data_IF_057751671591
#
_entry.id   IF_057751671591
#
_cell.length_a   1.000
_cell.length_b   1.000
_cell.length_c   1.000
_cell.angle_alpha   90.00
_cell.angle_beta   90.00
_cell.angle_gamma   90.00
#
_symmetry.space_group_name_H-M   'P 1'
#
loop_
_entity.id
_entity.type
_entity.pdbx_description
1 polymer ?
#
# COMPACT_ATOMS: atom_id res chain seq x y z
N UNK A 1 17.92 -43.09 -14.34
CA UNK A 1 16.48 -43.05 -14.65
C UNK A 1 15.84 -41.92 -13.49
N UNK A 2 15.36 -41.21 -13.93
CA UNK A 2 15.17 -39.89 -13.38
C UNK A 2 13.78 -40.12 -12.79
N UNK A 3 13.23 -40.44 -11.65
CA UNK A 3 11.79 -40.03 -11.84
C UNK A 3 11.41 -38.86 -11.31
N UNK A 4 10.05 -38.49 -12.31
CA UNK A 4 9.14 -37.48 -12.61
C UNK A 4 9.29 -36.12 -11.89
N UNK A 5 9.26 -35.57 -12.58
CA UNK A 5 8.93 -34.00 -11.88
C UNK A 5 7.49 -33.95 -12.24
N UNK A 6 6.62 -34.80 -10.80
CA UNK A 6 5.41 -34.03 -10.80
C UNK A 6 4.96 -32.54 -11.03
N UNK A 7 4.23 -31.90 -11.61
CA UNK A 7 3.68 -31.06 -11.39
C UNK A 7 3.36 -30.48 -9.68
N UNK A 8 4.09 -29.73 -9.26
CA UNK A 8 3.64 -28.95 -7.62
C UNK A 8 2.33 -28.21 -7.88
N UNK A 9 1.19 -29.30 -7.55
CA UNK A 9 -0.18 -28.82 -7.42
C UNK A 9 0.18 -27.78 -5.75
N UNK A 10 -0.56 -26.96 -5.81
CA UNK A 10 -1.03 -25.74 -4.53
C UNK A 10 -1.78 -27.30 -4.14
N UNK A 11 -1.04 -27.00 -2.48
CA UNK A 11 -1.46 -27.83 -0.95
C UNK A 11 -2.77 -27.43 -1.24
N UNK A 12 -3.95 -28.02 -0.80
CA UNK A 12 -5.20 -28.03 -0.18
C UNK A 12 -5.35 -26.85 0.72
N UNK A 13 -6.08 -25.64 1.09
CA UNK A 13 -6.24 -25.00 2.46
C UNK A 13 -6.24 -25.93 3.39
N UNK A 14 -6.83 -27.37 3.51
CA UNK A 14 -6.78 -27.39 4.81
C UNK A 14 -4.83 -28.12 5.54
N UNK A 15 -4.97 -28.54 4.43
CA UNK A 15 -3.38 -29.67 4.27
C UNK A 15 -2.46 -28.43 4.90
N UNK A 16 -2.68 -26.87 4.04
CA UNK A 16 -1.30 -25.74 4.11
C UNK A 16 -1.89 -25.43 5.78
N UNK A 17 -2.79 -25.09 6.62
CA UNK A 17 -2.95 -24.76 7.89
C UNK A 17 -2.41 -25.72 8.68
N UNK A 18 -2.59 -26.74 8.41
CA UNK A 18 -2.20 -27.99 9.43
C UNK A 18 -0.77 -28.27 9.39
N UNK A 19 0.17 -27.93 7.98
CA UNK A 19 1.70 -27.83 8.13
C UNK A 19 1.82 -26.07 8.61
N UNK A 20 1.28 -25.09 8.36
CA UNK A 20 1.70 -24.15 8.90
C UNK A 20 1.80 -23.65 10.66
N UNK A 21 0.85 -24.48 11.24
CA UNK A 21 0.61 -24.80 12.69
C UNK A 21 1.36 -25.88 13.69
N UNK A 22 1.76 -26.76 12.12
CA UNK A 22 2.37 -27.42 13.43
C UNK A 22 4.84 -27.26 13.29
N UNK A 23 5.00 -26.27 12.23
CA UNK A 23 6.05 -25.80 11.96
C UNK A 23 6.30 -24.78 13.11
N UNK A 24 5.14 -24.61 13.70
CA UNK A 24 5.45 -23.83 14.89
C UNK A 24 6.17 -24.03 16.55
N UNK A 25 6.32 -25.38 15.65
CA UNK A 25 6.85 -26.58 17.27
C UNK A 25 8.05 -26.95 16.62
N UNK A 26 9.59 -27.07 17.73
CA UNK A 26 10.90 -27.16 16.77
C UNK A 26 10.98 -29.12 16.79
N UNK A 27 11.82 -29.22 15.77
CA UNK A 27 12.10 -30.37 15.30
C UNK A 27 12.50 -31.40 16.76
N UNK A 28 13.31 -30.44 17.71
CA UNK A 28 13.45 -31.55 18.85
C UNK A 28 12.42 -32.25 19.71
N UNK A 29 10.88 -31.73 19.59
CA UNK A 29 10.11 -32.29 19.77
C UNK A 29 9.76 -33.73 19.22
N UNK A 30 10.44 -34.09 17.86
CA UNK A 30 10.29 -35.04 17.48
C UNK A 30 10.62 -36.39 18.37
N UNK A 31 12.14 -36.26 18.75
CA UNK A 31 12.77 -37.45 19.85
C UNK A 31 12.15 -36.96 21.26
N UNK A 32 10.95 -36.04 21.57
CA UNK A 32 10.83 -35.60 23.16
C UNK A 32 9.90 -36.95 23.75
N UNK A 33 9.93 -37.17 24.78
CA UNK A 33 9.08 -38.37 25.50
C UNK A 33 8.34 -37.69 25.52
N UNK A 34 7.74 -36.16 26.16
CA UNK A 34 6.55 -35.71 26.60
C UNK A 34 6.27 -34.64 25.62
N UNK A 35 5.14 -34.77 24.89
CA UNK A 35 5.18 -33.45 23.58
C UNK A 35 3.84 -32.54 24.30
N UNK A 36 3.48 -31.22 23.64
CA UNK A 36 2.43 -30.26 23.88
C UNK A 36 1.35 -30.76 23.60
N UNK A 37 0.06 -30.47 24.22
CA UNK A 37 -1.27 -31.00 23.83
C UNK A 37 -1.65 -30.52 22.67
N UNK A 38 -0.83 -29.87 21.97
CA UNK A 38 -1.03 -29.04 20.65
C UNK A 38 -0.23 -29.83 19.35
N UNK A 39 -0.14 -31.08 19.69
CA UNK A 39 0.82 -31.78 18.82
C UNK A 39 -0.38 -33.06 18.75
N UNK A 40 -1.52 -33.36 19.21
CA UNK A 40 -2.13 -34.33 19.57
C UNK A 40 -3.05 -34.28 18.72
N UNK A 41 -3.69 -35.06 18.40
CA UNK A 41 -4.85 -34.72 17.00
C UNK A 41 -5.97 -34.73 17.74
N UNK A 42 -6.69 -34.47 19.27
CA UNK A 42 -7.48 -33.70 19.36
C UNK A 42 -6.73 -32.14 20.06
N UNK A 43 -5.90 -31.92 20.35
CA UNK A 43 -4.92 -30.45 20.43
C UNK A 43 -4.97 -29.87 19.08
N UNK A 44 -4.73 -30.31 17.81
CA UNK A 44 -4.44 -30.07 16.91
C UNK A 44 -5.98 -29.72 16.59
N UNK A 45 -7.19 -30.47 16.06
CA UNK A 45 -8.32 -29.63 15.82
C UNK A 45 -8.96 -28.96 17.03
N UNK A 46 -8.55 -28.76 17.98
CA UNK A 46 -9.07 -27.13 18.87
C UNK A 46 -8.27 -26.23 18.73
N UNK A 47 -7.11 -26.02 18.17
CA UNK A 47 -5.95 -25.46 17.74
C UNK A 47 -6.50 -24.64 16.28
N UNK A 48 -7.27 -25.50 15.26
CA UNK A 48 -7.85 -25.15 14.14
C UNK A 48 -8.85 -25.16 14.04
N UNK A 49 -9.68 -24.60 15.22
CA UNK A 49 -11.19 -24.63 15.02
C UNK A 49 -11.78 -25.69 14.39
N UNK A 50 -11.70 -27.13 14.32
CA UNK A 50 -12.12 -28.10 13.72
C UNK A 50 -12.16 -29.15 14.39
N UNK A 51 -13.41 -29.94 13.92
CA UNK A 51 -13.87 -31.39 14.53
C UNK A 51 -12.58 -32.40 14.24
N UNK A 52 -12.31 -33.20 14.92
CA UNK A 52 -11.69 -34.16 14.92
C UNK A 52 -11.40 -35.18 14.23
N UNK A 53 -12.77 -35.61 13.08
CA UNK A 53 -12.89 -36.26 12.35
C UNK A 53 -12.68 -35.44 11.02
N UNK A 54 -12.52 -33.89 10.77
CA UNK A 54 -12.07 -33.49 9.77
C UNK A 54 -10.61 -33.26 9.77
N UNK A 55 -9.64 -33.79 10.61
CA UNK A 55 -8.35 -34.14 10.22
C UNK A 55 -7.64 -35.14 9.64
N UNK A 56 -8.49 -36.17 9.86
CA UNK A 56 -7.89 -38.07 8.95
C UNK A 56 -7.90 -37.59 7.75
N UNK A 57 -8.45 -37.25 6.52
CA UNK A 57 -8.26 -37.22 5.56
C UNK A 57 -6.44 -36.10 5.10
N UNK A 58 -6.92 -35.03 5.13
CA UNK A 58 -5.82 -34.12 5.39
C UNK A 58 -4.49 -34.92 5.71
N UNK A 59 -5.04 -35.21 7.48
CA UNK A 59 -3.24 -35.81 7.09
C UNK A 59 -2.80 -36.82 6.95
N UNK A 60 -4.03 -37.78 6.53
CA UNK A 60 -3.45 -39.07 5.90
C UNK A 60 -2.93 -39.05 4.39
N UNK A 61 -3.38 -37.61 3.93
CA UNK A 61 -2.46 -37.34 2.44
C UNK A 61 -1.29 -36.30 2.56
N UNK A 62 -0.77 -35.66 4.29
CA UNK A 62 0.29 -35.35 4.38
C UNK A 62 1.37 -36.03 4.51
N UNK A 63 0.90 -37.16 5.01
CA UNK A 63 1.91 -38.34 5.81
C UNK A 63 1.94 -39.01 4.59
N UNK A 64 0.86 -39.56 3.44
CA UNK A 64 1.22 -40.15 2.49
C UNK A 64 2.46 -39.58 1.18
N UNK A 65 2.58 -38.27 1.22
CA UNK A 65 3.11 -37.16 0.79
C UNK A 65 4.82 -36.89 1.46
N UNK A 66 4.68 -37.29 2.77
CA UNK A 66 6.48 -37.11 3.56
C UNK A 66 6.41 -36.09 4.37
N UNK A 67 4.91 -34.99 4.46
CA UNK A 67 5.65 -34.02 4.92
C UNK A 67 4.75 -33.95 6.19
N UNK A 68 4.49 -34.67 6.94
CA UNK A 68 4.02 -35.18 8.49
C UNK A 68 4.74 -36.86 8.37
N UNK A 69 4.65 -37.17 9.99
CA UNK A 69 4.68 -38.03 10.59
C UNK A 69 4.60 -37.88 11.80
N UNK A 70 3.83 -39.42 12.26
CA UNK A 70 3.04 -39.88 13.29
C UNK A 70 3.30 -40.74 14.42
N UNK A 71 3.46 -40.53 15.62
CA UNK A 71 3.61 -41.68 17.00
C UNK A 71 3.05 -41.58 17.83
N UNK A 72 3.26 -42.39 18.64
CA UNK A 72 2.80 -42.26 19.27
C UNK A 72 3.59 -42.11 20.97
N UNK A 73 3.07 -40.85 21.65
CA UNK A 73 3.45 -39.80 22.85
C UNK A 73 3.03 -39.96 23.73
N UNK A 74 3.55 -39.38 25.01
CA UNK A 74 3.24 -38.78 26.26
C UNK A 74 2.82 -37.33 25.66
N UNK A 75 1.54 -36.88 25.96
CA UNK A 75 0.91 -35.61 26.07
C UNK A 75 1.14 -34.76 27.55
N UNK A 76 1.52 -33.36 27.81
CA UNK A 76 1.61 -32.78 28.36
C UNK A 76 -0.14 -32.13 29.15
N UNK A 77 -0.40 -32.54 30.36
CA UNK A 77 -1.77 -32.53 30.78
C UNK A 77 -2.88 -33.53 29.78
N UNK A 78 -2.50 -34.42 29.65
CA UNK A 78 -3.19 -35.83 28.74
C UNK A 78 -3.26 -36.83 29.47
N UNK A 79 -2.78 -36.61 30.79
CA UNK A 79 -3.36 -38.15 31.70
C UNK A 79 -1.84 -39.38 31.54
N UNK A 80 -2.09 -40.29 31.64
CA UNK A 80 -0.87 -41.58 31.78
C UNK A 80 -1.40 -42.02 30.38
N UNK A 81 -2.08 -42.02 29.63
CA UNK A 81 -1.90 -42.85 28.86
C UNK A 81 -1.05 -41.90 26.87
N UNK A 82 -0.61 -42.91 25.86
CA UNK A 82 0.09 -42.53 25.01
C UNK A 82 -1.19 -42.05 24.51
N UNK A 83 -0.73 -40.70 23.59
CA UNK A 83 -2.16 -40.45 22.04
C UNK A 83 -0.81 -40.33 20.73
N UNK A 84 -1.75 -40.66 19.89
CA UNK A 84 -0.89 -40.50 18.70
C UNK A 84 -0.95 -38.66 18.80
N UNK A 85 0.71 -38.16 17.85
CA UNK A 85 0.86 -36.91 17.63
C UNK A 85 1.42 -36.93 16.62
N UNK A 86 1.38 -35.67 15.66
CA UNK A 86 2.26 -35.78 14.61
C UNK A 86 3.14 -34.60 14.34
N UNK A 87 4.06 -34.64 13.86
CA UNK A 87 5.13 -34.26 13.53
C UNK A 87 5.34 -33.74 12.34
N UNK A 88 5.94 -32.17 12.26
CA UNK A 88 6.28 -31.65 10.33
C UNK A 88 7.64 -32.24 10.23
N UNK A 89 7.87 -33.27 8.92
CA UNK A 89 9.45 -33.86 8.85
C UNK A 89 10.11 -32.34 7.98
N UNK A 90 11.52 -32.69 7.96
CA UNK A 90 12.09 -31.12 7.08
C UNK A 90 11.58 -31.25 5.92
N UNK A 91 11.10 -32.01 4.95
CA UNK A 91 10.41 -31.98 3.84
C UNK A 91 9.22 -30.99 3.78
N UNK A 92 7.92 -31.20 4.82
CA UNK A 92 6.74 -30.38 5.31
C UNK A 92 7.28 -28.96 5.96
N UNK A 93 8.34 -28.91 6.37
CA UNK A 93 9.04 -27.50 7.16
C UNK A 93 9.45 -26.23 5.57
N UNK A 94 10.16 -27.18 4.39
CA UNK A 94 10.93 -26.59 3.51
C UNK A 94 9.51 -26.50 2.59
N UNK A 95 8.47 -27.34 3.29
CA UNK A 95 6.96 -26.94 2.07
C UNK A 95 6.29 -25.78 2.77
N UNK A 96 6.27 -25.04 3.96
CA UNK A 96 6.00 -24.68 4.61
C UNK A 96 6.72 -22.93 4.72
N UNK A 97 8.01 -23.00 3.98
CA UNK A 97 8.76 -22.12 3.98
C UNK A 97 8.64 -21.57 2.58
N UNK A 98 8.61 -22.52 1.55
CA UNK A 98 8.11 -22.38 0.04
C UNK A 98 6.68 -21.69 0.00
N UNK A 99 5.71 -22.36 0.75
CA UNK A 99 3.98 -21.12 0.71
C UNK A 99 4.28 -20.40 1.97
N UNK A 100 5.35 -20.03 2.67
CA UNK A 100 5.60 -18.81 3.34
C UNK A 100 6.33 -17.85 2.63
N UNK A 101 7.28 -18.64 1.41
CA UNK A 101 7.74 -17.62 0.27
C UNK A 101 6.72 -16.81 -0.41
N UNK A 102 6.61 -15.86 -0.47
CA UNK A 102 5.40 -15.16 -1.02
C UNK A 102 5.05 -14.88 -2.43
N UNK A 103 4.60 -16.52 -2.71
CA UNK A 103 3.54 -16.48 -3.96
C UNK A 103 2.26 -16.81 -3.44
N UNK A 104 1.56 -16.26 -2.51
CA UNK A 104 0.74 -15.88 -1.78
C UNK A 104 0.17 -14.88 -0.42
N UNK A 105 0.88 -13.82 -0.33
CA UNK A 105 1.32 -12.95 0.87
C UNK A 105 -0.36 -12.22 0.68
N UNK A 106 -1.30 -12.92 1.28
CA UNK A 106 -2.59 -12.06 1.33
C UNK A 106 -2.80 -10.97 1.29
N UNK A 107 -3.19 -10.33 0.18
CA UNK A 107 -3.13 -8.85 -0.40
C UNK A 107 -3.12 -7.92 0.88
N UNK A 108 -2.93 -7.24 1.38
CA UNK A 108 -2.99 -6.58 2.70
C UNK A 108 -4.63 -5.68 2.09
N UNK A 109 -5.21 -5.42 2.95
CA UNK A 109 -6.53 -4.59 3.18
C UNK A 109 -5.97 -2.96 3.02
N UNK A 110 -7.22 -2.47 1.91
CA UNK A 110 -7.21 -1.04 1.00
C UNK A 110 -8.68 -0.53 1.83
N UNK A 111 -8.48 0.69 2.82
CA UNK A 111 -9.71 1.43 3.35
C UNK A 111 -9.43 3.06 2.72
N UNK A 112 -10.69 3.57 2.66
CA UNK A 112 -10.95 4.83 2.21
C UNK A 112 -11.06 4.54 0.39
N UNK A 113 -10.80 6.04 -0.04
CA UNK A 113 -10.57 6.58 -1.46
C UNK A 113 -9.14 6.34 -2.03
N UNK A 114 -8.83 5.42 -2.59
CA UNK A 114 -7.76 5.02 -3.09
C UNK A 114 -7.61 5.20 -4.32
N UNK A 115 -6.78 6.37 -5.62
CA UNK A 115 -7.07 6.57 -6.54
C UNK A 115 -6.64 5.50 -7.57
N UNK A 116 -7.43 5.53 -8.82
CA UNK A 116 -7.35 4.45 -10.09
C UNK A 116 -5.60 4.48 -10.08
N UNK A 117 -5.39 3.29 -10.49
CA UNK A 117 -3.72 3.28 -10.60
C UNK A 117 -3.37 3.81 -12.46
N UNK A 118 -2.24 4.52 -11.96
CA UNK A 118 -1.95 5.20 -13.30
C UNK A 118 -0.44 4.42 -13.53
N UNK A 119 -0.35 4.29 -15.05
CA UNK A 119 0.72 3.59 -15.21
C UNK A 119 1.94 4.68 -14.88
N UNK A 120 3.19 4.04 -14.00
CA UNK A 120 4.13 5.10 -14.11
C UNK A 120 4.94 5.01 -14.71
N UNK A 121 5.84 5.91 -15.60
CA UNK A 121 6.71 6.20 -16.24
C UNK A 121 8.11 6.62 -15.71
N UNK A 122 8.87 6.14 -15.74
CA UNK A 122 10.55 6.90 -15.42
C UNK A 122 10.66 7.18 -13.67
N UNK A 123 9.68 6.66 -12.97
CA UNK A 123 9.25 6.37 -11.24
C UNK A 123 10.41 5.42 -10.63
N UNK A 124 10.95 4.81 -11.24
CA UNK A 124 10.56 3.25 -10.69
C UNK A 124 11.80 3.32 -8.85
N UNK A 125 13.12 3.97 -9.27
CA UNK A 125 13.82 4.41 -8.10
C UNK A 125 13.14 5.39 -7.43
N UNK A 126 12.84 6.52 -7.51
CA UNK A 126 11.76 6.88 -6.58
C UNK A 126 10.58 5.96 -6.02
N UNK A 127 10.18 5.13 -6.77
CA UNK A 127 8.71 4.03 -6.31
C UNK A 127 9.94 3.70 -4.95
N UNK A 128 10.86 2.60 -5.82
CA UNK A 128 11.97 1.91 -4.47
C UNK A 128 12.57 2.77 -3.43
N UNK A 129 12.78 4.31 -3.79
CA UNK A 129 13.14 4.42 -2.37
C UNK A 129 12.00 4.94 -1.13
N UNK A 130 10.87 5.22 -1.77
CA UNK A 130 9.91 5.93 -0.85
C UNK A 130 9.45 4.58 -0.50
N UNK A 131 9.12 3.77 -1.30
CA UNK A 131 8.52 2.40 -0.55
C UNK A 131 9.50 1.63 0.62
N UNK A 132 11.14 1.61 0.58
CA UNK A 132 12.21 1.33 1.32
C UNK A 132 11.73 2.34 2.55
N UNK A 133 11.89 3.87 2.56
CA UNK A 133 11.59 4.58 3.64
C UNK A 133 10.75 4.13 4.42
N UNK A 134 9.04 3.79 3.97
CA UNK A 134 7.91 3.54 4.56
C UNK A 134 8.19 2.10 5.09
N UNK A 135 8.93 1.11 4.70
CA UNK A 135 8.93 -0.42 5.22
C UNK A 135 9.77 -0.12 5.99
N UNK A 136 10.61 0.86 6.09
CA UNK A 136 11.40 0.87 7.15
C UNK A 136 10.83 1.97 8.90
N UNK A 137 9.54 1.49 8.77
CA UNK A 137 8.83 2.64 9.24
C UNK A 137 9.03 4.16 9.87
N UNK A 138 9.72 5.02 8.41
CA UNK A 138 9.78 5.94 8.62
C UNK A 138 8.09 6.91 7.82
N UNK A 139 8.57 8.09 8.85
CA UNK A 139 7.08 9.04 8.54
C UNK A 139 7.52 9.71 7.27
N UNK A 140 6.65 9.97 5.97
CA UNK A 140 7.60 10.65 4.90
C UNK A 140 6.21 11.93 4.62
N UNK A 141 7.11 13.04 4.26
CA UNK A 141 6.10 14.60 3.38
C UNK A 141 6.76 14.34 1.83
N UNK A 142 6.17 13.45 1.09
CA UNK A 142 6.14 13.85 -0.53
C UNK A 142 5.79 15.24 -0.62
N UNK A 143 7.13 15.58 -1.61
CA UNK A 143 6.18 17.24 -1.57
C UNK A 143 6.70 17.34 -2.98
N UNK A 144 5.98 18.15 -3.98
CA UNK A 144 6.47 18.69 -5.35
C UNK A 144 5.54 19.45 -5.69
N UNK A 145 5.83 19.85 -7.14
CA UNK A 145 4.89 20.56 -7.94
C UNK A 145 3.58 20.15 -8.07
N UNK A 146 2.46 20.97 -8.51
CA UNK A 146 1.53 20.39 -9.20
C UNK A 146 1.80 19.80 -9.99
N UNK A 147 0.85 18.59 -10.54
CA UNK A 147 1.23 18.19 -11.69
C UNK A 147 2.36 17.03 -11.94
N UNK A 148 3.41 17.23 -11.18
CA UNK A 148 4.75 16.40 -10.80
C UNK A 148 4.30 14.29 -11.00
N UNK A 149 3.18 14.09 -10.45
CA UNK A 149 2.53 12.63 -10.02
C UNK A 149 2.89 12.61 -8.74
N UNK A 150 2.63 13.51 -7.66
CA UNK A 150 2.60 12.48 -6.41
C UNK A 150 2.41 11.97 -6.17
N UNK A 151 0.42 11.89 -6.34
CA UNK A 151 -0.65 11.22 -5.77
C UNK A 151 -0.50 9.64 -6.48
N UNK A 152 0.01 9.64 -8.01
CA UNK A 152 0.49 8.43 -8.97
C UNK A 152 1.51 7.91 -8.07
N UNK A 153 3.06 8.26 -7.80
CA UNK A 153 3.69 7.82 -7.29
C UNK A 153 3.15 7.28 -5.72
N UNK A 154 2.87 7.36 -5.28
CA UNK A 154 1.91 7.11 -3.33
C UNK A 154 1.28 6.55 -3.93
N UNK A 155 0.49 5.90 -4.74
CA UNK A 155 -0.77 5.02 -5.51
C UNK A 155 0.11 4.00 -6.07
N UNK A 156 1.14 4.35 -6.61
CA UNK A 156 2.21 2.45 -6.82
C UNK A 156 2.68 2.16 -5.68
N UNK A 157 3.38 3.03 -4.51
CA UNK A 157 3.91 2.54 -3.40
C UNK A 157 3.08 1.57 -3.11
N UNK A 158 1.59 2.09 -2.50
CA UNK A 158 0.27 1.78 -2.28
C UNK A 158 0.07 0.42 -2.04
N UNK A 159 0.39 0.42 -4.01
CA UNK A 159 -0.27 -0.96 -4.93
C UNK A 159 0.83 -1.99 -4.30
N UNK A 160 2.36 -1.90 -4.22
CA UNK A 160 3.69 -2.63 -3.52
C UNK A 160 3.56 -2.97 -2.49
N UNK A 161 2.71 -2.11 -1.37
CA UNK A 161 2.69 -2.20 0.37
C UNK A 161 1.68 -3.39 0.29
N UNK A 162 0.42 -3.07 -0.36
CA UNK A 162 -1.06 -4.13 -0.27
C UNK A 162 0.15 -5.25 -0.91
N UNK A 163 0.67 -5.90 -1.49
CA UNK A 163 0.75 -7.03 -2.53
C UNK A 163 1.65 -7.58 -1.32
N UNK A 164 2.57 -6.94 -0.60
CA UNK A 164 3.05 -7.33 0.73
C UNK A 164 2.79 -7.67 2.20
N UNK A 165 1.00 -7.48 1.75
CA UNK A 165 0.32 -7.78 2.79
C UNK A 165 -0.19 -6.78 3.79
N UNK A 166 0.86 -5.62 3.33
CA UNK A 166 0.15 -4.66 4.06
C UNK A 166 -1.14 -3.72 4.41
N UNK A 167 -1.55 -3.11 5.19
CA UNK A 167 -3.25 -1.96 5.72
C UNK A 167 -2.90 -0.78 4.80
N UNK A 168 -3.54 -0.79 4.10
CA UNK A 168 -3.50 0.89 3.32
C UNK A 168 -4.90 1.99 3.68
N UNK A 169 -4.47 2.87 4.69
CA UNK A 169 -5.85 3.73 4.56
C UNK A 169 -5.37 4.97 4.43
N UNK A 170 -5.94 5.58 3.39
CA UNK A 170 -6.04 6.41 2.33
C UNK A 170 -7.09 7.43 2.88
N UNK A 171 -6.54 9.10 3.08
CA UNK A 171 -7.07 9.62 2.94
C UNK A 171 -7.03 11.22 1.77
N UNK A 172 -7.48 11.78 1.34
CA UNK A 172 -7.90 12.60 0.43
C UNK A 172 -8.61 13.63 0.97
N UNK A 173 -7.62 15.01 1.20
CA UNK A 173 -7.86 16.25 1.92
C UNK A 173 -8.74 17.18 0.91
N UNK A 174 -9.25 17.76 1.09
CA UNK A 174 -10.36 18.87 0.84
C UNK A 174 -10.56 20.16 1.58
N UNK A 175 -11.16 21.27 1.62
CA UNK A 175 -11.51 22.27 2.69
C UNK A 175 -12.34 22.06 3.72
N UNK A 176 -13.02 20.82 3.70
CA UNK A 176 -14.17 20.39 4.84
C UNK A 176 -13.46 19.14 5.30
N UNK A 177 -12.38 19.05 5.12
CA UNK A 177 -11.59 17.73 6.09
C UNK A 177 -11.55 17.92 7.04
N UNK A 178 -11.24 17.58 8.24
CA UNK A 178 -11.21 17.80 9.74
C UNK A 178 -10.33 16.05 9.93
N UNK A 179 -9.88 16.05 11.50
CA UNK A 179 -9.42 14.94 11.71
C UNK A 179 -10.19 13.97 11.82
N UNK A 180 -11.52 13.98 12.14
CA UNK A 180 -12.72 12.80 12.57
C UNK A 180 -12.89 12.74 11.05
N UNK A 181 -13.02 13.58 9.76
CA UNK A 181 -13.65 12.84 8.48
C UNK A 181 -12.41 12.20 8.17
N UNK A 182 -11.39 12.12 8.57
CA UNK A 182 -9.69 11.76 8.17
C UNK A 182 -9.95 10.11 9.08
N UNK A 183 -10.47 10.18 9.91
CA UNK A 183 -10.83 9.15 10.71
C UNK A 183 -11.74 8.42 10.07
N UNK A 184 -12.43 8.71 9.81
CA UNK A 184 -14.25 8.34 8.90
C UNK A 184 -13.45 7.57 7.87
N UNK A 185 -12.54 8.20 6.73
CA UNK A 185 -11.88 7.56 5.66
C UNK A 185 -10.87 6.31 6.16
N UNK A 186 -10.17 6.53 6.92
CA UNK A 186 -9.40 5.36 7.53
C UNK A 186 -10.20 4.06 8.02
N UNK A 187 -11.32 4.10 8.81
CA UNK A 187 -11.57 3.31 9.34
C UNK A 187 -13.07 2.79 9.30
N UNK A 188 -13.69 4.05 8.56
CA UNK A 188 -15.16 3.45 8.06
C UNK A 188 -16.42 4.15 8.86
N UNK A 189 -17.64 3.66 9.04
CA UNK A 189 -18.80 4.12 9.53
C UNK A 189 -18.17 3.43 11.48
N UNK A 190 -18.46 4.63 12.27
CA UNK A 190 -18.32 4.84 13.46
C UNK A 190 -17.04 4.69 14.07
N UNK A 191 -16.19 5.54 12.66
CA UNK A 191 -14.83 6.08 13.41
C UNK A 191 -14.98 6.73 14.87
N UNK A 192 -13.99 6.62 15.66
CA UNK A 192 -14.16 7.80 16.68
C UNK A 192 -13.50 8.76 16.57
N UNK A 193 -14.20 10.10 16.56
CA UNK A 193 -13.63 11.93 16.68
C UNK A 193 -12.48 12.04 17.22
N UNK A 194 -11.86 11.96 18.13
CA UNK A 194 -10.54 12.41 18.81
C UNK A 194 -9.45 11.79 17.70
N UNK A 195 -8.33 12.43 17.58
CA UNK A 195 -7.10 12.03 17.07
C UNK A 195 -6.53 11.06 17.97
N UNK A 196 -6.31 9.87 19.18
CA UNK A 196 -5.73 9.63 19.96
C UNK A 196 -6.39 8.21 19.91
N UNK A 197 -8.13 8.52 19.61
CA UNK A 197 -8.73 7.24 19.90
C UNK A 197 -9.00 7.13 18.14
N UNK A 198 -8.63 7.81 16.98
CA UNK A 198 -8.35 7.47 15.39
C UNK A 198 -7.20 6.73 15.82
N UNK A 199 -6.07 7.20 15.80
CA UNK A 199 -4.60 6.56 15.74
C UNK A 199 -5.11 5.36 16.37
N UNK A 200 -5.00 4.76 17.92
CA UNK A 200 -5.41 3.96 18.31
C UNK A 200 -6.01 2.56 17.74
N UNK A 201 -6.76 3.27 17.06
CA UNK A 201 -7.94 2.17 15.89
C UNK A 201 -7.44 1.97 14.68
N UNK A 202 -6.57 2.41 14.21
CA UNK A 202 -5.31 2.38 12.98
C UNK A 202 -4.28 1.53 13.26
N UNK A 203 -3.95 1.99 14.18
CA UNK A 203 -2.65 1.44 14.49
C UNK A 203 -2.21 -0.15 14.72
N UNK A 204 -1.46 -0.75 13.85
CA UNK A 204 -0.83 -1.67 13.50
C UNK A 204 1.03 -2.14 12.81
N UNK A 205 1.32 -3.08 13.27
CA UNK A 205 2.32 -3.50 12.25
C UNK A 205 1.82 -3.58 11.09
N UNK A 206 2.74 -2.69 9.66
CA UNK A 206 2.51 -3.14 8.42
C UNK A 206 1.36 -2.74 8.23
N UNK A 207 1.18 -1.18 8.54
CA UNK A 207 0.20 -0.14 8.25
C UNK A 207 0.46 0.82 7.46
N UNK A 208 -0.29 0.83 6.78
CA UNK A 208 0.45 2.83 5.81
C UNK A 208 -0.88 3.44 6.30
N UNK A 209 -0.79 4.67 6.51
CA UNK A 209 -1.78 5.91 6.65
C UNK A 209 -1.16 6.94 5.72
N UNK A 210 -2.07 7.53 4.76
CA UNK A 210 -2.09 8.23 3.68
C UNK A 210 -3.23 9.25 3.96
N UNK A 211 -2.51 10.53 4.16
CA UNK A 211 -2.79 11.88 3.94
C UNK A 211 -2.29 12.31 2.59
N UNK A 212 -3.62 12.28 1.37
CA UNK A 212 -3.59 12.85 -0.41
C UNK A 212 -3.79 14.66 -0.05
N UNK A 213 -2.97 15.42 -1.24
CA UNK A 213 -3.41 16.72 -1.25
C UNK A 213 -3.83 17.75 0.27
N UNK A 214 -3.00 17.41 0.79
CA UNK A 214 -2.88 18.16 2.39
C UNK A 214 -3.04 19.88 2.40
N UNK A 215 -2.54 20.00 0.84
CA UNK A 215 -2.50 21.82 0.85
C UNK A 215 -4.05 22.18 0.71
N UNK A 216 -4.70 21.06 0.34
CA UNK A 216 -6.19 21.81 0.24
C UNK A 216 -7.18 21.83 1.35
N UNK A 217 -6.27 21.32 2.90
CA UNK A 217 -6.43 21.53 4.37
C UNK A 217 -7.02 23.14 4.48
N UNK A 218 -8.14 23.54 4.74
CA UNK A 218 -9.10 25.06 5.34
C UNK A 218 -7.62 25.33 6.29
N UNK A 219 -7.64 26.56 6.68
CA UNK A 219 -6.46 26.56 7.87
C UNK A 219 -6.82 26.17 8.96
N UNK A 220 -9.07 26.44 9.43
CA UNK A 220 -9.34 26.17 10.82
C UNK A 220 -9.31 24.35 11.10
N UNK A 221 -8.96 23.91 10.11
CA UNK A 221 -8.97 22.42 10.16
C UNK A 221 -6.92 21.85 10.56
N UNK A 222 -6.08 22.62 9.76
CA UNK A 222 -4.86 22.63 9.96
C UNK A 222 -4.07 21.79 11.40
N UNK A 223 -4.61 22.53 12.76
CA UNK A 223 -4.42 22.54 13.80
C UNK A 223 -5.00 20.41 14.31
N UNK A 224 -5.98 20.56 14.42
CA UNK A 224 -6.47 19.55 14.53
C UNK A 224 -5.60 18.32 13.65
N UNK A 225 -5.73 18.35 12.32
CA UNK A 225 -4.59 17.57 11.18
C UNK A 225 -3.61 17.03 12.05
N UNK A 226 -2.33 18.20 11.86
CA UNK A 226 -1.57 18.24 12.90
C UNK A 226 -1.39 17.36 13.81
N UNK A 227 -2.54 17.78 15.19
CA UNK A 227 -2.27 16.83 16.12
C UNK A 227 -2.52 15.54 15.43
N UNK A 228 -3.34 15.06 14.88
CA UNK A 228 -3.36 13.40 14.30
C UNK A 228 -2.23 12.55 13.80
N UNK A 229 -1.07 13.66 13.12
CA UNK A 229 -0.24 13.58 12.31
C UNK A 229 0.75 13.39 13.78
N UNK A 230 0.88 14.02 14.81
CA UNK A 230 1.76 14.20 15.38
C UNK A 230 1.98 12.54 16.18
N UNK A 231 0.59 12.57 16.59
CA UNK A 231 0.24 11.39 17.84
C UNK A 231 0.54 10.02 16.94
N UNK A 232 0.30 9.91 15.53
CA UNK A 232 0.50 8.89 14.66
C UNK A 232 1.68 8.67 14.49
N UNK A 233 2.95 9.49 14.52
CA UNK A 233 4.29 9.61 13.90
C UNK A 233 4.70 8.88 15.46
N UNK A 234 4.15 8.72 16.61
CA UNK A 234 4.85 8.15 17.69
C UNK A 234 4.49 6.36 18.06
N UNK A 235 3.75 6.11 16.71
CA UNK A 235 2.52 4.78 16.64
C UNK A 235 4.11 3.97 15.85
N UNK A 236 2.92 2.40 15.53
CA UNK A 236 3.82 1.67 14.55
C UNK A 236 3.81 1.48 13.33
N UNK A 237 3.13 2.93 12.60
CA UNK A 237 2.52 2.68 11.48
C UNK A 237 3.45 3.86 10.86
N UNK A 238 3.72 3.79 9.80
CA UNK A 238 4.32 4.25 8.78
C UNK A 238 3.28 5.57 8.28
N UNK A 239 3.52 6.73 8.08
CA UNK A 239 2.71 7.77 7.53
C UNK A 239 3.65 8.09 6.08
N UNK A 240 2.10 8.68 4.71
CA UNK A 240 2.90 9.18 3.95
C UNK A 240 1.88 10.52 4.01
N UNK A 241 2.52 11.67 3.74
CA UNK A 241 1.61 13.16 4.02
C UNK A 241 2.26 13.62 2.30
N UNK A 242 0.87 13.94 1.46
CA UNK A 242 1.11 14.07 0.18
C UNK A 242 1.04 15.62 -0.18
N UNK A 243 1.80 16.54 -0.12
CA UNK A 243 1.53 18.12 -0.16
C UNK A 243 2.21 18.39 -1.37
N UNK A 244 1.53 20.03 -2.07
CA UNK A 244 2.41 20.71 -3.12
C UNK A 244 3.20 21.69 -2.21
N UNK A 245 4.66 21.87 -2.80
CA UNK A 245 5.60 22.55 -1.60
C UNK A 245 4.93 24.35 -1.49
N UNK A 246 5.29 25.12 -0.56
CA UNK A 246 5.24 24.54 0.58
C UNK A 246 4.08 23.74 1.46
N UNK A 247 4.60 23.10 2.21
CA UNK A 247 3.40 22.22 2.85
C UNK A 247 2.46 22.85 4.04
N UNK A 248 1.14 23.28 4.64
CA UNK A 248 0.46 23.59 5.54
C UNK A 248 0.94 23.27 6.71
N UNK A 249 1.68 22.34 6.95
CA UNK A 249 2.47 21.81 8.07
C UNK A 249 3.89 22.05 8.21
N UNK A 250 4.06 22.80 6.91
CA UNK A 250 5.84 22.44 7.14
C UNK A 250 6.48 21.36 7.10
N UNK A 251 7.63 20.64 7.99
CA UNK A 251 8.09 19.65 7.80
C UNK A 251 7.85 18.79 9.12
N UNK A 252 6.70 18.56 9.34
CA UNK A 252 6.56 18.05 10.59
C UNK A 252 7.39 17.36 11.92
N UNK A 253 7.97 17.19 12.89
CA UNK A 253 8.49 16.30 13.87
C UNK A 253 8.67 14.96 13.24
N UNK A 254 10.04 14.56 13.59
CA UNK A 254 9.90 13.07 13.20
C UNK A 254 9.52 12.29 11.58
N UNK A 255 9.66 13.70 10.55
CA UNK A 255 8.94 13.30 9.30
C UNK A 255 10.69 13.45 8.03
N UNK A 256 11.07 12.73 7.80
CA UNK A 256 11.31 12.84 6.14
C UNK A 256 11.01 13.57 4.96
N UNK A 257 11.27 14.25 4.42
CA UNK A 257 10.82 14.99 3.09
C UNK A 257 11.73 14.63 2.17
N UNK A 258 10.37 13.86 1.41
CA UNK A 258 10.84 13.32 -0.38
C UNK A 258 10.49 14.38 -1.02
N UNK A 259 11.16 15.28 -1.78
CA UNK A 259 10.87 16.39 -2.76
C UNK A 259 10.88 15.35 -4.21
N UNK A 260 9.47 15.73 -4.88
CA UNK A 260 9.56 14.59 -6.35
C UNK A 260 9.77 15.95 -7.15
N UNK A 261 10.82 15.73 -7.99
CA UNK A 261 11.00 16.56 -9.00
C UNK A 261 10.83 15.66 -10.13
N UNK A 262 11.16 16.96 -11.63
CA UNK A 262 10.67 16.13 -12.89
C UNK A 262 11.53 15.12 -13.29
N UNK A 263 10.45 14.31 -13.98
CA UNK A 263 11.13 13.21 -14.82
C UNK A 263 13.11 13.38 -15.55
N UNK A 264 13.95 12.69 -15.77
CA UNK A 264 14.89 12.56 -16.42
C UNK A 264 14.58 12.18 -17.32
N UNK A 265 15.50 13.23 -18.31
CA UNK A 265 15.41 13.28 -19.83
C UNK A 265 15.16 12.72 -20.64
N UNK A 266 15.24 10.92 -20.69
CA UNK A 266 15.27 10.10 -21.26
C UNK A 266 13.64 9.46 -21.06
N UNK A 267 13.22 9.69 -19.78
CA UNK A 267 11.91 9.03 -19.46
C UNK A 267 10.43 10.46 -20.25
N UNK A 268 11.32 11.70 -19.97
CA UNK A 268 10.44 12.66 -20.36
C UNK A 268 9.65 13.09 -21.59
N UNK A 269 11.34 12.27 -22.62
CA UNK A 269 10.53 12.05 -23.91
C UNK A 269 9.57 11.28 -24.37
N UNK A 270 9.55 10.17 -23.41
CA UNK A 270 8.63 9.48 -23.90
C UNK A 270 7.06 9.95 -23.68
N UNK A 271 6.95 11.00 -22.87
CA UNK A 271 5.97 11.02 -22.42
C UNK A 271 5.23 12.41 -23.69
N UNK A 272 6.56 12.97 -24.50
CA UNK A 272 6.01 14.13 -25.84
C UNK A 272 5.18 13.07 -27.26
N UNK A 273 4.68 13.39 -27.53
CA UNK A 273 4.05 13.20 -29.23
C UNK A 273 5.11 12.37 -29.88
N UNK A 274 4.68 11.32 -30.17
CA UNK A 274 5.39 10.34 -30.81
C UNK A 274 6.49 10.87 -32.51
N UNK A 275 5.60 11.81 -33.14
CA UNK A 275 5.67 12.59 -34.40
C UNK A 275 7.11 13.74 -33.86
N UNK A 276 7.30 14.08 -32.54
CA UNK A 276 8.03 15.01 -31.95
C UNK A 276 9.59 14.46 -32.81
N UNK A 277 10.60 15.22 -33.32
CA UNK A 277 11.99 15.13 -33.74
C UNK A 277 12.51 15.25 -31.91
N UNK A 278 13.84 14.66 -32.06
CA UNK A 278 14.74 14.08 -30.68
C UNK A 278 15.36 15.55 -30.20
N UNK A 279 15.84 16.20 -31.38
CA UNK A 279 16.04 17.41 -31.02
C UNK A 279 15.14 18.66 -30.26
N UNK A 280 14.31 18.33 -30.92
CA UNK A 280 12.47 19.53 -30.11
C UNK A 280 12.11 18.55 -28.87
N UNK A 281 12.43 17.05 -29.19
CA UNK A 281 11.77 16.80 -27.81
C UNK A 281 12.69 17.10 -26.36
N UNK A 282 14.23 16.77 -26.92
CA UNK A 282 15.10 17.29 -25.52
C UNK A 282 15.30 18.84 -25.34
N UNK A 283 15.11 19.78 -26.30
CA UNK A 283 14.51 20.86 -25.78
C UNK A 283 13.68 21.16 -25.04
N UNK A 284 12.05 20.69 -25.10
CA UNK A 284 10.63 21.00 -24.67
C UNK A 284 11.23 20.29 -23.47
N UNK A 285 11.43 18.93 -23.04
CA UNK A 285 11.90 18.00 -21.89
C UNK A 285 12.81 19.14 -21.14
N UNK A 286 13.79 19.65 -21.41
CA UNK A 286 14.54 20.57 -20.87
C UNK A 286 13.94 21.57 -20.02
N UNK A 287 13.51 22.46 -21.39
CA UNK A 287 12.83 23.74 -21.01
C UNK A 287 11.85 23.57 -20.09
N UNK A 288 11.02 22.29 -19.97
CA UNK A 288 9.69 21.94 -18.44
C UNK A 288 10.04 21.49 -17.68
N UNK A 289 11.44 20.92 -17.88
CA UNK A 289 11.91 20.73 -16.62
C UNK A 289 11.47 19.36 -16.03
N UNK A 290 11.34 18.38 -17.43
CA UNK A 290 10.86 17.04 -17.25
C UNK A 290 9.62 17.03 -16.43
N UNK A 291 8.58 18.09 -16.24
CA UNK A 291 7.40 17.93 -15.73
C UNK A 291 6.36 16.91 -16.52
N UNK A 292 5.76 16.03 -15.50
CA UNK A 292 4.83 15.35 -16.52
C UNK A 292 3.39 16.07 -17.15
N UNK A 293 2.80 16.83 -16.59
CA UNK A 293 1.29 17.34 -17.04
C UNK A 293 2.26 18.77 -18.12
N UNK A 294 2.89 18.93 -17.86
CA UNK A 294 3.71 20.30 -18.33
C UNK A 294 3.52 19.44 -20.06
N UNK A 295 4.81 18.59 -20.10
CA UNK A 295 5.11 17.53 -21.05
C UNK A 295 4.00 16.89 -21.82
N UNK A 296 2.71 16.59 -21.23
CA UNK A 296 1.41 16.16 -21.93
C UNK A 296 0.83 16.94 -22.49
N UNK A 297 0.57 18.71 -21.94
CA UNK A 297 0.21 19.09 -22.47
C UNK A 297 0.54 20.05 -24.10
N UNK A 298 1.84 19.91 -24.06
CA UNK A 298 2.42 20.44 -25.06
C UNK A 298 2.52 20.15 -26.27
N UNK A 299 1.88 20.38 -27.64
CA UNK A 299 2.00 20.07 -28.61
C UNK A 299 2.76 20.70 -29.24
N UNK A 300 3.23 19.81 -30.67
CA UNK A 300 4.39 20.20 -31.90
C UNK A 300 3.99 21.32 -32.63
N UNK A 301 2.64 21.57 -32.21
CA UNK A 301 2.41 23.14 -33.05
C UNK A 301 2.66 24.32 -32.41
N UNK A 302 3.08 24.17 -31.37
CA UNK A 302 3.60 25.09 -30.17
C UNK A 302 4.76 25.17 -30.04
N UNK A 303 5.20 26.62 -29.89
CA UNK A 303 6.79 27.03 -30.12
C UNK A 303 7.15 25.82 -29.25
N UNK A 304 8.70 25.68 -28.76
CA UNK A 304 9.51 25.21 -27.55
C UNK A 304 9.37 26.86 -26.15
N UNK A 305 8.84 25.65 -25.17
CA UNK A 305 8.95 26.99 -23.98
C UNK A 305 10.29 27.59 -23.71
N UNK A 306 10.28 28.92 -23.39
CA UNK A 306 11.48 29.29 -23.22
C UNK A 306 12.36 29.04 -21.87
N UNK A 307 13.38 28.58 -21.84
CA UNK A 307 14.19 28.39 -20.66
C UNK A 307 13.63 29.66 -19.49
N UNK A 308 12.94 28.76 -18.22
CA UNK A 308 13.52 29.62 -16.85
C UNK A 308 12.00 30.16 -16.87
N UNK A 309 10.77 29.98 -17.86
CA UNK A 309 9.18 29.70 -17.30
C UNK A 309 9.25 28.90 -16.37
N UNK A 310 8.66 29.86 -15.40
CA UNK A 310 7.93 29.39 -14.53
C UNK A 310 6.55 27.74 -14.68
N UNK A 311 7.31 26.90 -14.79
CA UNK A 311 6.36 25.34 -15.08
C UNK A 311 5.13 25.61 -14.87
N UNK A 312 4.82 26.13 -13.35
CA UNK A 312 3.48 26.14 -13.32
C UNK A 312 2.43 27.11 -14.22
N UNK A 313 3.20 28.31 -14.40
CA UNK A 313 2.80 29.58 -15.01
C UNK A 313 2.54 28.85 -16.78
N UNK A 314 3.06 27.82 -17.08
CA UNK A 314 3.11 27.07 -18.35
C UNK A 314 1.95 26.46 -18.66
N UNK A 315 2.05 25.78 -17.48
CA UNK A 315 0.83 25.02 -17.02
C UNK A 315 -0.59 25.40 -17.36
N UNK A 316 -0.90 26.67 -16.24
CA UNK A 316 -1.85 27.53 -15.93
C UNK A 316 -2.53 27.97 -17.72
N UNK A 317 -1.49 28.41 -18.32
CA UNK A 317 -2.16 29.02 -19.39
C UNK A 317 -2.64 28.47 -20.46
N UNK A 318 -1.59 27.43 -20.75
CA UNK A 318 -1.79 26.26 -21.33
C UNK A 318 -3.12 25.50 -21.23
N UNK A 319 -3.62 25.41 -19.87
CA UNK A 319 -5.07 24.69 -19.71
C UNK A 319 -6.18 26.23 -20.51
N UNK A 320 -5.87 26.87 -19.65
CA UNK A 320 -6.91 27.93 -19.64
C UNK A 320 -7.13 27.74 -21.14
N UNK A 321 -6.03 28.51 -22.28
CA UNK A 321 -5.91 28.31 -23.69
C UNK A 321 -6.84 27.60 -24.53
N UNK A 322 -6.99 26.38 -23.62
CA UNK A 322 -7.35 25.23 -24.27
C UNK A 322 -8.84 25.12 -23.48
N UNK A 323 -9.23 25.98 -22.78
CA UNK A 323 -11.01 25.90 -22.60
C UNK A 323 -12.06 26.95 -23.57
N UNK A 324 -12.97 26.24 -23.88
CA UNK A 324 -13.63 27.35 -24.65
C UNK A 324 -14.35 27.35 -23.87
N UNK A 325 -15.05 28.57 -24.68
CA UNK A 325 -16.03 29.77 -23.36
C UNK A 325 -16.79 29.48 -22.58
N UNK A 326 -17.51 27.87 -22.59
CA UNK A 326 -18.29 27.25 -22.17
C UNK A 326 -17.60 26.63 -20.78
N UNK A 327 -16.54 26.22 -21.17
CA UNK A 327 -15.74 25.47 -20.07
C UNK A 327 -14.99 26.62 -19.02
N UNK A 328 -14.75 27.87 -19.32
CA UNK A 328 -14.03 28.98 -18.78
C UNK A 328 -15.54 29.17 -18.07
N UNK A 329 -16.77 29.11 -18.63
CA UNK A 329 -17.75 30.12 -18.17
C UNK A 329 -18.33 28.98 -16.81
N UNK A 330 -17.84 27.71 -17.24
CA UNK A 330 -18.48 26.41 -15.87
C UNK A 330 -17.27 26.56 -15.21
N UNK A 331 -15.87 27.02 -15.24
CA UNK A 331 -14.61 26.90 -14.05
C UNK A 331 -15.12 27.95 -13.11
N UNK A 332 -15.63 29.63 -13.80
CA UNK A 332 -15.59 30.64 -13.33
C UNK A 332 -16.81 30.38 -11.95
N UNK A 333 -18.10 29.92 -12.37
CA UNK A 333 -19.04 28.92 -11.73
C UNK A 333 -18.56 28.07 -10.13
N UNK A 334 -17.52 27.43 -10.93
CA UNK A 334 -16.97 26.45 -9.95
C UNK A 334 -16.11 27.39 -8.93
N UNK A 335 -15.34 28.15 -9.42
CA UNK A 335 -14.62 29.53 -8.39
C UNK A 335 -15.55 29.98 -7.63
N UNK A 336 -16.69 30.20 -7.80
CA UNK A 336 -17.54 30.97 -6.89
C UNK A 336 -18.32 30.30 -6.13
N UNK A 337 -18.57 28.75 -6.57
CA UNK A 337 -19.18 27.72 -5.31
C UNK A 337 -18.26 27.69 -4.14
N UNK A 338 -19.82 27.89 -3.05
CA UNK A 338 -18.94 28.34 -1.88
C UNK A 338 -18.60 26.94 -1.07
N UNK A 339 -18.63 25.72 -1.53
CA UNK A 339 -18.22 24.39 -1.16
C UNK A 339 -17.93 23.77 -2.56
N UNK A 340 -16.59 22.54 -2.14
CA UNK A 340 -16.09 21.58 -3.01
C UNK A 340 -16.93 20.73 -3.78
N UNK A 341 -17.38 21.02 -5.18
CA UNK A 341 -18.97 20.11 -5.96
C UNK A 341 -18.18 19.01 -6.65
N UNK A 342 -19.18 17.51 -5.56
CA UNK A 342 -18.93 16.61 -6.27
C UNK A 342 -19.32 16.43 -7.72
N UNK A 343 -18.38 15.50 -8.50
CA UNK A 343 -18.79 15.40 -10.04
C UNK A 343 -19.93 14.76 -9.92
N UNK A 344 -21.35 14.38 -9.18
CA UNK A 344 -22.25 14.00 -9.63
C UNK A 344 -23.08 15.23 -9.23
N UNK A 345 -23.04 16.46 -8.49
CA UNK A 345 -23.78 17.28 -8.26
C UNK A 345 -23.47 18.28 -9.53
N UNK A 346 -22.68 17.89 -10.46
CA UNK A 346 -22.17 18.60 -11.56
C UNK A 346 -23.57 18.42 -12.89
N UNK A 347 -23.87 17.42 -12.84
CA UNK A 347 -25.05 16.49 -13.93
C UNK A 347 -26.58 16.92 -13.08
N UNK A 348 -26.84 17.63 -11.88
CA UNK A 348 -28.47 17.74 -11.75
C UNK A 348 -28.17 19.22 -11.80
N UNK A 349 -27.31 19.94 -12.52
CA UNK A 349 -27.51 21.54 -12.58
C UNK A 349 -27.71 21.92 -14.01
#
# INVERSE_FOLDING_TARGET
>A
MNPCLRSRGMLPPAQSRILSRLAQFGGELEAAWDVPRALSLPGLAESLGVVRSALHAPLSSLEDEGYVRTRTAHVIGGGSRRRTVVHITESGRETVAELEEPSGARRGKAFGPIPDQISLHGREEDSTSLSDSLLAGSNVLLSGLPGVGKSSLARAVAEQVLSMGWTVRWAPCDSDTDAAVIGGMWLGDGAPSSPSAIVGACEGPRTLLVLDEAQELHSRHIGGVAQLLDEASGGNSSLLVISRSPSPFGLPDGFTEFKLEGLALEHARSLLPSDTDSATADSVAQALGGHPLALRLWSPEEDVPERGEAVQEYVQSTVMHRLSDEGTRTLDEFCIAPSSLRVSELFEA
#
